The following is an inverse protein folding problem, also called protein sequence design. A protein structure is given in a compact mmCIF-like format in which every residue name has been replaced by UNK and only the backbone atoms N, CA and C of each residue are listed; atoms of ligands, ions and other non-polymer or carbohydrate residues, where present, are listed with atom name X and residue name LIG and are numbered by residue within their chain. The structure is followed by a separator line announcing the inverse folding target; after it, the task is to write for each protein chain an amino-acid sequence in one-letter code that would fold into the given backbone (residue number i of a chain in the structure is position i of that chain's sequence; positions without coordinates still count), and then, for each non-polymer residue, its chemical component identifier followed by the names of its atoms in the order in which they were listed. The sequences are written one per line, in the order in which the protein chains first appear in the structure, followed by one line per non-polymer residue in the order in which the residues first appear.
data_IF_631073730362
#
_entry.id   IF_631073730362
#
_cell.length_a   1.000
_cell.length_b   1.000
_cell.length_c   1.000
_cell.angle_alpha   90.00
_cell.angle_beta   90.00
_cell.angle_gamma   90.00
#
_symmetry.space_group_name_H-M   'P 1'
#
loop_
_entity.id
_entity.type
_entity.pdbx_description
1 polymer ?
#
# COMPACT_ATOMS: atom_id res chain seq x y z
N UNK A 1 6.04 -3.21 12.85
CA UNK A 1 5.39 -1.62 12.11
C UNK A 1 3.95 -1.92 12.07
N UNK A 2 3.46 -2.44 10.78
CA UNK A 2 2.14 -2.71 9.96
C UNK A 2 1.25 -3.01 11.22
N UNK A 3 1.79 -4.17 12.48
CA UNK A 3 1.04 -4.23 13.62
C UNK A 3 0.69 -3.44 14.29
N UNK A 4 0.91 -2.14 14.86
CA UNK A 4 1.07 -1.36 15.87
C UNK A 4 0.64 0.31 15.02
N UNK A 5 0.24 -0.11 13.96
CA UNK A 5 -1.01 1.01 12.40
C UNK A 5 -2.08 0.11 12.91
N UNK A 6 -2.04 -0.91 12.35
CA UNK A 6 -3.65 -1.90 12.53
C UNK A 6 -3.95 -1.88 13.86
N UNK A 7 -2.97 -2.24 14.96
CA UNK A 7 -3.69 -2.06 16.39
C UNK A 7 -4.60 -0.40 16.83
N UNK A 8 -3.38 0.91 16.43
CA UNK A 8 -4.35 2.32 16.36
C UNK A 8 -5.30 2.44 15.52
N UNK A 9 -5.16 1.86 14.35
CA UNK A 9 -6.53 2.07 13.81
C UNK A 9 -7.72 0.91 13.97
N UNK A 10 -7.79 0.73 15.02
CA UNK A 10 -8.93 -0.15 15.72
C UNK A 10 -9.36 -1.83 14.64
N UNK A 11 -7.86 -1.96 14.07
CA UNK A 11 -7.76 -3.20 13.32
C UNK A 11 -6.76 -4.59 14.01
N UNK A 12 -6.75 -4.57 15.32
CA UNK A 12 -6.03 -5.28 15.73
C UNK A 12 -5.42 -6.88 15.26
N UNK A 13 -6.82 -7.26 15.34
CA UNK A 13 -6.88 -9.04 14.81
C UNK A 13 -7.08 -9.08 13.12
N UNK A 14 -7.03 -8.12 12.36
CA UNK A 14 -6.92 -8.24 10.68
C UNK A 14 -5.70 -8.47 10.27
N UNK A 15 -5.62 -9.35 8.61
CA UNK A 15 -4.90 -9.89 7.50
C UNK A 15 -4.70 -9.05 7.26
N UNK A 16 -3.54 -8.98 6.76
CA UNK A 16 -2.80 -7.55 5.65
C UNK A 16 -1.92 -8.38 5.08
N UNK A 17 -1.74 -8.36 3.92
CA UNK A 17 -0.57 -8.48 3.19
C UNK A 17 0.46 -7.49 2.46
N UNK A 18 1.58 -7.40 2.80
CA UNK A 18 2.84 -6.51 2.61
C UNK A 18 3.92 -7.21 1.35
N UNK A 19 3.54 -6.66 0.30
CA UNK A 19 4.76 -7.31 -0.42
C UNK A 19 5.59 -6.14 -1.54
N UNK A 20 6.80 -6.14 -0.74
CA UNK A 20 7.73 -5.70 -1.53
C UNK A 20 8.75 -5.99 -3.02
N UNK A 21 8.52 -5.20 -3.87
CA UNK A 21 8.62 -5.41 -5.16
C UNK A 21 9.77 -4.52 -6.09
N UNK A 22 10.74 -4.95 -6.89
CA UNK A 22 10.82 -3.43 -7.73
C UNK A 22 9.63 -2.70 -8.54
N UNK A 23 10.58 -2.17 -9.52
CA UNK A 23 9.25 -1.11 -10.32
C UNK A 23 9.11 -2.18 -11.27
N UNK A 24 9.97 -3.15 -12.21
CA UNK A 24 9.27 -3.63 -13.44
C UNK A 24 7.57 -5.11 -12.93
N UNK A 25 7.72 -5.14 -11.04
CA UNK A 25 6.61 -6.08 -11.30
C UNK A 25 5.13 -5.15 -10.51
N UNK A 26 5.45 -3.78 -9.93
CA UNK A 26 4.36 -2.65 -9.82
C UNK A 26 4.32 -2.12 -10.47
N UNK A 27 5.09 -2.02 -11.73
CA UNK A 27 4.37 -1.35 -13.49
C UNK A 27 3.65 -2.40 -14.08
N UNK A 28 3.72 -3.57 -13.84
CA UNK A 28 2.62 -4.90 -14.55
C UNK A 28 1.53 -4.62 -14.00
N UNK A 29 1.50 -4.43 -12.47
CA UNK A 29 0.05 -4.34 -11.40
C UNK A 29 -0.44 -3.22 -11.59
N UNK A 30 0.29 -1.76 -11.68
CA UNK A 30 -0.33 -0.35 -12.29
C UNK A 30 -1.11 -0.46 -13.60
N UNK A 31 0.08 -1.04 -14.41
CA UNK A 31 -1.09 -1.12 -15.80
C UNK A 31 -2.41 -2.12 -15.75
N UNK A 32 -2.08 -3.20 -15.32
CA UNK A 32 -2.92 -4.43 -15.56
C UNK A 32 -4.65 -4.33 -14.65
N UNK A 33 -3.85 -3.57 -13.26
CA UNK A 33 -5.13 -2.58 -12.40
C UNK A 33 -5.97 -1.65 -12.77
N UNK A 34 -4.98 -0.69 -12.52
CA UNK A 34 -5.10 0.65 -12.67
C UNK A 34 -5.05 1.59 -14.12
N UNK A 35 -4.54 0.86 -14.94
CA UNK A 35 -4.53 1.14 -16.21
C UNK A 35 -3.37 1.67 -16.92
N UNK A 36 -2.68 2.38 -15.90
CA UNK A 36 -1.38 2.79 -15.69
C UNK A 36 0.15 2.40 -16.15
N UNK A 37 0.78 2.51 -17.58
CA UNK A 37 1.67 1.75 -17.78
C UNK A 37 2.71 2.25 -17.38
N UNK A 38 3.24 2.39 -16.07
CA UNK A 38 3.97 3.38 -15.52
C UNK A 38 4.43 2.65 -14.21
N UNK A 39 6.05 2.61 -13.57
CA UNK A 39 6.25 2.46 -11.97
C UNK A 39 5.83 3.07 -11.52
N UNK A 40 4.70 3.01 -10.15
CA UNK A 40 4.77 3.82 -9.09
C UNK A 40 5.35 3.38 -7.56
N UNK A 41 5.18 4.09 -6.47
CA UNK A 41 5.88 3.62 -5.31
C UNK A 41 4.92 3.01 -4.44
N UNK A 42 3.50 3.02 -4.58
CA UNK A 42 2.88 2.19 -3.65
C UNK A 42 1.27 1.63 -4.41
N UNK A 43 0.98 0.52 -4.14
CA UNK A 43 -0.40 0.12 -4.78
C UNK A 43 -1.38 -0.71 -3.29
N UNK A 44 -2.92 0.24 -3.47
CA UNK A 44 -3.17 -1.03 -2.24
C UNK A 44 -4.81 -1.45 -3.21
N UNK A 45 -4.71 -2.85 -2.98
CA UNK A 45 -5.73 -3.79 -3.25
C UNK A 45 -6.93 -4.45 -1.93
N UNK A 46 -7.79 -3.36 -1.78
CA UNK A 46 -9.17 -3.05 -0.90
C UNK A 46 -9.74 -4.43 -0.81
N UNK A 47 -9.84 -5.29 -0.14
CA UNK A 47 -10.53 -6.55 -0.14
C UNK A 47 -12.01 -6.65 0.08
N UNK A 48 -12.29 -5.35 1.13
CA UNK A 48 -13.67 -5.03 1.23
C UNK A 48 -14.26 -3.90 0.77
N UNK A 49 -13.59 -3.33 -0.86
CA UNK A 49 -14.66 -3.07 -1.46
C UNK A 49 -15.02 -4.35 -2.50
N UNK A 50 -15.93 -3.59 -3.46
CA UNK A 50 -16.85 -4.08 -4.27
C UNK A 50 -17.75 -5.09 -3.81
N UNK A 51 -18.52 -6.35 -4.96
CA UNK A 51 -19.53 -7.31 -4.59
C UNK A 51 -19.57 -8.63 -3.56
N UNK A 52 -17.85 -8.38 -3.32
CA UNK A 52 -17.66 -9.05 -2.12
C UNK A 52 -17.11 -9.14 -0.74
N UNK A 53 -17.59 -7.30 -0.65
CA UNK A 53 -16.48 -7.25 0.63
C UNK A 53 -16.73 -7.36 1.82
N UNK A 54 -18.04 -8.77 2.18
CA UNK A 54 -18.82 -9.00 3.13
C UNK A 54 -18.26 -10.41 3.23
N UNK A 55 -17.42 -11.12 3.00
CA UNK A 55 -16.88 -12.51 2.40
C UNK A 55 -16.05 -12.91 3.80
N UNK A 56 -15.42 -12.07 3.87
CA UNK A 56 -13.89 -12.31 5.25
C UNK A 56 -13.26 -10.42 5.71
N UNK A 57 -14.44 -9.99 6.84
CA UNK A 57 -14.45 -8.80 7.02
C UNK A 57 -12.80 -8.83 7.81
N UNK A 58 -11.97 -9.56 8.38
CA UNK A 58 -10.61 -9.56 9.24
C UNK A 58 -9.28 -9.38 7.81
N UNK A 59 -9.90 -9.93 6.37
CA UNK A 59 -9.16 -9.94 5.26
C UNK A 59 -8.91 -8.01 4.93
N UNK A 60 -8.14 -7.61 5.32
CA UNK A 60 -7.80 -5.63 4.72
C UNK A 60 -7.71 -6.17 3.46
N UNK A 61 -6.37 -6.67 3.19
CA UNK A 61 -6.02 -7.03 1.65
C UNK A 61 -4.51 -6.65 1.51
N UNK A 62 -4.11 -6.25 0.15
CA UNK A 62 -2.83 -6.46 0.04
C UNK A 62 -2.12 -4.61 -0.22
N UNK A 63 -1.23 -4.55 0.42
CA UNK A 63 -0.07 -3.47 -0.08
C UNK A 63 1.35 -3.92 -0.59
N UNK A 64 1.09 -3.06 -1.78
CA UNK A 64 2.82 -3.29 -2.80
C UNK A 64 3.32 -2.18 -3.11
N UNK A 65 4.63 -2.40 -2.47
CA UNK A 65 5.28 -1.14 -2.51
C UNK A 65 6.88 -1.55 -3.26
N UNK A 66 7.08 -0.71 -3.73
CA UNK A 66 8.35 -0.43 -5.31
C UNK A 66 9.71 -0.33 -4.12
N UNK A 67 10.62 -1.36 -3.99
CA UNK A 67 11.63 -0.56 -3.56
C UNK A 67 12.69 0.16 -4.34
N UNK A 68 12.79 0.12 -5.39
CA UNK A 68 12.98 0.91 -6.64
C UNK A 68 12.49 2.48 -6.88
N UNK A 69 11.35 2.67 -6.77
CA UNK A 69 11.01 3.88 -6.59
C UNK A 69 10.62 4.70 -5.03
N UNK A 70 10.77 3.37 -3.98
CA UNK A 70 10.87 4.18 -2.71
C UNK A 70 12.23 4.89 -2.45
N UNK A 71 13.26 4.13 -2.97
CA UNK A 71 14.67 4.69 -2.95
C UNK A 71 15.01 5.84 -3.68
N UNK A 72 14.43 6.00 -4.73
CA UNK A 72 14.53 7.38 -5.75
C UNK A 72 13.76 8.13 -5.20
N UNK A 73 12.63 7.69 -4.63
CA UNK A 73 12.10 9.39 -3.63
C UNK A 73 12.60 9.37 -2.37
N UNK A 74 12.93 8.63 -1.98
CA UNK A 74 13.85 9.12 -0.24
C UNK A 74 14.94 9.63 -0.85
N UNK A 75 15.77 9.83 -1.84
CA UNK A 75 17.32 10.29 -2.23
C UNK A 75 16.81 11.72 -2.66
N UNK A 76 15.75 11.50 -3.86
CA UNK A 76 15.02 12.75 -3.90
C UNK A 76 14.86 14.40 -2.84
N UNK A 77 14.27 13.23 -1.82
CA UNK A 77 13.89 14.03 -0.87
C UNK A 77 14.53 14.34 0.34
N UNK A 78 15.86 13.71 0.25
CA UNK A 78 16.91 13.64 1.87
C UNK A 78 16.31 13.34 2.68
N UNK A 79 15.47 12.25 2.66
CA UNK A 79 14.69 11.25 4.10
C UNK A 79 15.60 9.42 3.59
N UNK A 80 15.36 9.06 5.04
CA UNK A 80 15.78 7.77 4.81
C UNK A 80 14.88 7.10 4.46
N UNK A 81 15.92 5.96 3.90
CA UNK A 81 14.62 4.50 3.05
C UNK A 81 14.39 4.03 3.45
N UNK A 82 14.41 3.55 5.47
CA UNK A 82 13.39 3.29 6.04
C UNK A 82 12.12 4.49 6.15
N UNK A 83 12.36 5.94 7.03
CA UNK A 83 11.54 6.46 6.98
C UNK A 83 10.60 6.24 5.43
N UNK A 84 10.90 6.78 4.42
CA UNK A 84 10.26 6.46 3.00
C UNK A 84 9.40 5.61 3.18
N UNK A 85 9.74 4.10 3.51
CA UNK A 85 9.11 3.00 3.28
C UNK A 85 7.84 3.09 4.33
N UNK A 86 8.59 2.84 5.60
CA UNK A 86 7.31 3.28 6.58
C UNK A 86 6.21 4.55 5.97
N UNK A 87 6.57 5.23 5.72
CA UNK A 87 5.43 6.44 5.10
C UNK A 87 4.02 5.64 4.13
N UNK A 88 4.91 4.98 3.57
CA UNK A 88 4.41 4.82 1.90
C UNK A 88 3.61 3.28 2.81
N UNK A 89 4.42 2.77 3.99
CA UNK A 89 3.83 1.33 4.43
C UNK A 89 2.41 2.13 5.16
N UNK A 90 2.14 3.16 5.84
CA UNK A 90 1.15 3.58 6.74
C UNK A 90 0.03 4.36 5.08
N UNK A 91 0.67 5.06 4.37
CA UNK A 91 -0.27 5.33 3.34
C UNK A 91 -0.87 4.08 2.61
N UNK A 92 -0.47 3.08 2.48
CA UNK A 92 -0.92 1.80 1.97
C UNK A 92 -2.10 1.24 2.74
N UNK A 93 -1.57 1.22 3.99
CA UNK A 93 -2.68 0.82 4.78
C UNK A 93 -4.18 1.27 5.17
N UNK A 94 -3.54 3.05 5.21
CA UNK A 94 -4.95 3.94 5.59
C UNK A 94 -5.32 4.11 3.85
N UNK A 95 -5.34 3.77 3.28
CA UNK A 95 -6.50 3.51 1.27
C UNK A 95 -6.91 2.24 1.47
N UNK A 96 -6.52 0.76 2.33
CA UNK A 96 -6.92 -0.09 3.07
C UNK A 96 -7.91 -0.07 4.29
N UNK A 97 -8.40 1.05 4.67
CA UNK A 97 -8.78 1.08 5.73
C UNK A 97 -9.92 1.93 4.91
N UNK A 98 -10.38 2.43 4.18
CA UNK A 98 -10.97 3.82 3.41
C UNK A 98 -10.55 5.20 3.72
N UNK A 99 -9.65 5.49 4.84
CA UNK A 99 -9.20 6.93 4.69
C UNK A 99 -7.88 7.32 3.47
N UNK A 100 -9.51 7.44 2.25
CA UNK A 100 -8.78 7.84 0.80
C UNK A 100 -7.94 9.31 0.52
N UNK A 101 -6.60 9.55 0.45
CA UNK A 101 -5.92 10.72 0.45
C UNK A 101 -6.43 11.00 -1.07
N UNK A 102 -6.60 10.49 -2.05
CA UNK A 102 -7.46 11.25 -3.27
C UNK A 102 -8.03 12.42 -3.49
N UNK A 103 -8.00 12.99 -2.03
CA UNK A 103 -8.96 14.70 -2.16
C UNK A 103 -7.40 15.30 -1.67
N UNK A 104 -6.60 15.74 -3.19
CA UNK A 104 -5.30 17.03 -2.54
C UNK A 104 -5.36 16.89 -4.26
#
# INVERSE_FOLDING_TARGET
MAEKILSVLGYPDSELSVSIVGDLSIRRLNRDYLGRDKPTNVISFPMHEGEFSGLNPVLLGDVVISADTAAREAHEAEVEFHARLSFLLLHGILHLTGFDHERS
#
